data_IF_190661211079
#
_entry.id   IF_190661211079
#
_cell.length_a   1.000
_cell.length_b   1.000
_cell.length_c   1.000
_cell.angle_alpha   90.00
_cell.angle_beta   90.00
_cell.angle_gamma   90.00
#
_symmetry.space_group_name_H-M   'P 1'
#
loop_
_entity.id
_entity.type
_entity.pdbx_description
1 polymer ?
#
# COMPACT_ATOMS: atom_id res chain seq x y z
N UNK A 1 3.41 -5.01 5.78
CA UNK A 1 2.49 -5.03 6.00
C UNK A 1 1.41 -5.03 5.32
N UNK A 2 1.09 -6.42 5.53
CA UNK A 2 -0.15 -7.12 4.45
C UNK A 2 -1.40 -6.92 4.49
N UNK A 3 -2.46 -6.33 3.94
CA UNK A 3 -3.89 -7.14 4.51
C UNK A 3 -3.95 -8.26 4.41
N UNK A 4 -3.26 -9.11 5.36
CA UNK A 4 -3.77 -10.77 5.44
C UNK A 4 -5.00 -11.31 5.29
N UNK A 5 -5.51 -11.30 4.00
CA UNK A 5 -6.84 -11.98 4.01
C UNK A 5 -6.72 -13.39 4.57
N UNK A 6 -6.59 -13.75 5.53
CA UNK A 6 -6.59 -15.61 5.73
C UNK A 6 -7.49 -15.98 5.43
N UNK A 7 -7.72 -17.16 4.23
CA UNK A 7 -9.32 -17.83 4.24
C UNK A 7 -10.69 -17.11 4.37
N UNK A 8 -10.60 -16.24 3.73
CA UNK A 8 -11.67 -15.31 3.31
C UNK A 8 -12.65 -14.88 4.60
N UNK A 9 -11.88 -14.97 5.79
CA UNK A 9 -12.89 -14.13 6.75
C UNK A 9 -12.26 -12.57 7.17
N UNK A 10 -13.31 -11.78 7.15
CA UNK A 10 -12.73 -10.59 7.71
C UNK A 10 -12.31 -10.09 8.88
N UNK A 11 -10.93 -10.04 8.51
CA UNK A 11 -10.05 -9.56 10.43
C UNK A 11 -9.82 -8.14 10.22
N UNK A 12 -11.42 -7.43 10.00
CA UNK A 12 -11.37 -6.09 10.65
C UNK A 12 -10.60 -5.80 12.13
N UNK A 13 -9.51 -4.85 11.60
CA UNK A 13 -9.13 -4.43 13.12
C UNK A 13 -10.02 -3.15 13.60
N UNK A 14 -10.93 -3.88 14.10
CA UNK A 14 -12.42 -2.96 14.48
C UNK A 14 -11.54 -1.79 15.57
N UNK A 15 -11.80 -1.12 14.83
CA UNK A 15 -11.31 0.74 15.53
C UNK A 15 -12.84 1.41 14.86
N UNK A 16 -13.56 1.65 15.91
CA UNK A 16 -14.89 2.66 15.45
C UNK A 16 -14.71 3.90 15.33
N UNK A 17 -14.46 4.73 14.21
CA UNK A 17 -14.27 5.62 13.81
C UNK A 17 -15.19 5.99 12.60
N UNK A 18 -16.33 7.07 13.15
CA UNK A 18 -17.28 7.55 12.66
C UNK A 18 -16.62 7.62 11.35
N UNK A 19 -17.42 7.70 10.05
CA UNK A 19 -17.03 8.19 8.73
C UNK A 19 -18.23 9.59 7.97
N UNK A 20 -17.39 10.43 8.67
CA UNK A 20 -17.93 11.41 8.61
C UNK A 20 -16.80 12.60 7.71
N UNK A 21 -16.57 12.52 6.72
CA UNK A 21 -16.60 13.31 5.99
C UNK A 21 -16.36 12.89 4.12
N UNK A 22 -16.80 12.91 2.95
CA UNK A 22 -16.89 12.60 1.73
C UNK A 22 -15.67 12.95 1.12
N UNK A 23 -14.61 11.96 1.14
CA UNK A 23 -12.74 12.67 0.47
C UNK A 23 -12.86 11.36 -1.06
N UNK A 24 -13.84 12.61 -1.74
CA UNK A 24 -13.26 12.39 -3.46
C UNK A 24 -12.34 12.23 -3.70
N UNK A 25 -11.94 10.89 -3.99
CA UNK A 25 -10.53 10.98 -4.72
C UNK A 25 -11.26 11.04 -6.51
N UNK A 26 -9.98 11.71 -6.97
CA UNK A 26 -9.70 11.46 -7.99
C UNK A 26 -9.35 10.22 -8.71
N UNK A 27 -9.92 10.10 -9.84
CA UNK A 27 -9.86 8.47 -10.36
C UNK A 27 -8.76 7.33 -9.80
N UNK A 28 -7.75 8.13 -9.86
CA UNK A 28 -6.22 6.55 -9.27
C UNK A 28 -6.00 7.03 -8.02
N UNK A 29 -4.89 5.93 -6.83
CA UNK A 29 -4.56 6.13 -6.15
C UNK A 29 -3.74 6.94 -5.84
N UNK A 30 -3.57 7.85 -4.68
CA UNK A 30 -2.63 9.07 -4.79
C UNK A 30 -1.52 8.44 -4.51
N UNK A 31 -0.66 7.67 -4.68
CA UNK A 31 0.74 7.34 -4.59
C UNK A 31 1.75 8.36 -4.13
N UNK A 32 2.23 8.44 -3.60
CA UNK A 32 3.60 9.93 -3.40
C UNK A 32 4.87 9.31 -3.75
N UNK A 33 5.07 8.30 -4.11
CA UNK A 33 6.15 7.19 -4.99
C UNK A 33 7.34 7.41 -3.86
N UNK A 34 6.64 7.38 -2.54
CA UNK A 34 8.14 7.61 -1.67
C UNK A 34 9.03 6.65 -1.23
N UNK A 35 8.62 5.42 -1.86
CA UNK A 35 9.39 3.89 -1.68
C UNK A 35 9.19 3.27 -0.32
N UNK A 36 8.69 3.72 0.59
CA UNK A 36 8.53 2.98 2.18
C UNK A 36 7.88 1.70 2.19
N UNK A 37 6.55 1.72 0.84
CA UNK A 37 6.29 -0.04 0.55
C UNK A 37 7.49 -1.26 0.54
N UNK A 38 7.92 -0.53 -0.31
CA UNK A 38 9.13 -0.83 -0.78
C UNK A 38 9.98 -1.36 0.39
N UNK A 39 10.32 -0.84 1.13
CA UNK A 39 11.28 -0.97 2.46
C UNK A 39 10.84 -2.03 3.32
N UNK A 40 9.24 -2.54 2.98
CA UNK A 40 8.38 -3.44 4.40
C UNK A 40 7.61 -3.77 3.32
N UNK A 41 8.41 -5.44 2.80
CA UNK A 41 8.15 -6.19 1.99
C UNK A 41 8.09 -7.50 2.37
N UNK A 42 8.76 -7.09 3.83
CA UNK A 42 8.59 -8.47 4.63
C UNK A 42 7.54 -9.55 5.47
N UNK A 43 7.52 -10.73 4.85
CA UNK A 43 6.21 -11.50 5.11
C UNK A 43 5.43 -11.51 4.55
N UNK A 44 5.64 -10.81 3.21
CA UNK A 44 4.56 -10.50 1.69
C UNK A 44 4.95 -11.73 1.23
N UNK A 45 4.30 -12.52 0.82
CA UNK A 45 4.38 -14.06 0.14
C UNK A 45 4.74 -13.89 -1.31
N UNK A 46 3.69 -13.00 -1.55
CA UNK A 46 3.24 -12.33 -3.33
C UNK A 46 4.79 -11.35 -3.50
N UNK A 47 5.14 -11.39 -2.55
CA UNK A 47 6.33 -10.68 -2.86
C UNK A 47 7.75 -11.17 -2.56
N UNK A 48 7.71 -12.36 -2.06
CA UNK A 48 8.65 -13.23 -1.75
C UNK A 48 10.04 -13.10 -2.57
N UNK A 49 9.79 -13.01 -3.90
CA UNK A 49 10.25 -12.86 -5.11
C UNK A 49 10.84 -11.70 -5.28
N UNK A 50 10.67 -10.72 -4.98
CA UNK A 50 11.19 -9.26 -4.67
C UNK A 50 12.01 -9.09 -2.84
N UNK A 51 11.87 -10.00 -2.41
CA UNK A 51 12.56 -9.47 -1.20
C UNK A 51 14.23 -9.76 -1.27
N UNK A 52 15.01 -8.71 -1.12
CA UNK A 52 16.50 -8.97 -0.82
C UNK A 52 17.45 -9.58 -0.31
N UNK A 53 16.53 -10.20 0.73
CA UNK A 53 16.67 -10.88 2.11
C UNK A 53 16.74 -10.12 3.05
N UNK A 54 15.92 -8.99 3.43
CA UNK A 54 16.21 -8.25 4.57
C UNK A 54 14.78 -7.47 4.81
N UNK A 55 13.22 -8.14 3.72
CA UNK A 55 12.30 -7.28 3.73
C UNK A 55 12.48 -5.71 2.93
N UNK A 56 13.42 -5.76 2.31
CA UNK A 56 13.55 -4.55 1.06
C UNK A 56 13.20 -5.24 0.07
N UNK A 57 12.55 -4.42 -1.12
CA UNK A 57 12.41 -5.01 -2.28
C UNK A 57 13.72 -4.53 -3.08
N UNK A 58 14.78 -5.84 -3.57
CA UNK A 58 15.42 -5.70 -4.89
C UNK A 58 15.61 -4.66 -6.18
N UNK A 59 14.20 -4.11 -6.06
CA UNK A 59 14.17 -3.21 -7.12
C UNK A 59 13.73 -1.57 -6.45
N UNK A 60 14.16 -1.55 -5.22
CA UNK A 60 14.22 0.05 -4.50
C UNK A 60 15.93 0.52 -5.08
N UNK A 61 15.34 1.72 -5.53
CA UNK A 61 16.75 2.79 -5.46
C UNK A 61 16.84 3.07 -4.34
N UNK A 62 18.24 2.86 -3.76
CA UNK A 62 18.53 3.51 -2.29
C UNK A 62 19.21 4.84 -2.32
N UNK A 63 19.73 5.47 -3.81
CA UNK A 63 19.74 6.97 -3.48
C UNK A 63 18.70 7.69 -3.69
N UNK A 64 17.71 7.55 -4.66
CA UNK A 64 16.53 7.76 -5.12
C UNK A 64 15.31 7.90 -3.73
N UNK A 65 14.98 6.35 -3.11
CA UNK A 65 13.99 6.15 -2.99
C UNK A 65 12.86 5.88 -3.58
N UNK A 66 12.88 5.29 -4.71
CA UNK A 66 12.03 4.94 -6.01
C UNK A 66 12.23 3.73 -6.46
N UNK A 67 11.06 3.25 -6.97
CA UNK A 67 10.99 1.48 -7.34
C UNK A 67 11.26 1.62 -8.77
N UNK A 68 12.49 1.00 -8.86
CA UNK A 68 13.23 0.87 -10.50
C UNK A 68 12.23 0.14 -11.60
N UNK A 69 11.23 -0.51 -11.26
CA UNK A 69 10.03 -0.98 -11.82
C UNK A 69 9.12 -0.48 -11.40
N UNK A 70 8.69 1.10 -11.36
CA UNK A 70 7.47 1.84 -10.91
C UNK A 70 6.22 1.11 -11.66
N UNK A 71 6.89 1.58 -13.06
CA UNK A 71 5.29 1.46 -14.40
C UNK A 71 4.86 -0.05 -14.63
N UNK A 72 5.81 -0.84 -13.98
CA UNK A 72 6.21 -2.39 -14.66
C UNK A 72 5.41 -2.98 -13.00
N UNK A 73 5.59 -2.61 -12.01
CA UNK A 73 4.92 -3.34 -10.65
C UNK A 73 4.35 -4.21 -10.62
N UNK A 74 4.45 -5.21 -9.94
CA UNK A 74 3.45 -6.57 -9.70
C UNK A 74 2.05 -5.79 -9.21
N UNK A 75 0.82 -6.78 -9.26
CA UNK A 75 -0.51 -6.17 -9.35
C UNK A 75 -0.37 -5.89 -7.69
N UNK A 76 0.19 -6.34 -6.74
CA UNK A 76 0.23 -6.84 -5.41
C UNK A 76 0.74 -5.21 -4.85
N UNK A 77 1.28 -4.79 -5.54
CA UNK A 77 2.13 -2.96 -5.68
C UNK A 77 1.23 -2.08 -6.49
N UNK A 78 0.28 -2.53 -7.17
CA UNK A 78 -0.75 -1.49 -7.21
C UNK A 78 -2.20 -1.45 -7.06
N UNK A 79 -2.26 -0.01 -6.14
CA UNK A 79 -3.39 -0.57 -5.55
C UNK A 79 -4.78 0.14 -6.16
N UNK A 80 -4.86 0.22 -7.28
CA UNK A 80 -5.91 0.73 -8.24
C UNK A 80 -6.49 -0.72 -9.44
N UNK A 81 -5.67 -1.53 -9.36
CA UNK A 81 -5.39 -2.95 -10.43
C UNK A 81 -5.55 -3.70 -9.41
N UNK A 82 -5.27 -3.67 -8.11
CA UNK A 82 -5.56 -4.72 -7.44
C UNK A 82 -7.13 -4.49 -6.63
N UNK A 83 -7.67 -2.91 -6.56
CA UNK A 83 -9.05 -2.92 -6.36
C UNK A 83 -9.84 -3.74 -6.98
N UNK A 84 -10.01 -2.77 -8.62
CA UNK A 84 -10.56 -3.47 -9.61
C UNK A 84 -10.50 -5.33 -10.05
N UNK A 85 -9.59 -6.16 -9.81
CA UNK A 85 -9.48 -7.10 -9.59
C UNK A 85 -9.73 -8.20 -8.55
N UNK A 86 -9.42 -7.71 -7.94
CA UNK A 86 -9.37 -8.46 -6.26
C UNK A 86 -10.95 -8.03 -5.40
N UNK A 87 -10.45 -6.46 -4.98
CA UNK A 87 -11.50 -5.64 -4.25
C UNK A 87 -12.68 -5.42 -4.07
N UNK A 88 -12.83 -4.92 -5.55
CA UNK A 88 -14.22 -4.15 -5.97
C UNK A 88 -15.41 -4.95 -5.72
N UNK A 89 -15.23 -6.11 -5.53
CA UNK A 89 -16.75 -7.34 -4.58
C UNK A 89 -16.31 -6.97 -3.23
N UNK A 90 -15.59 -6.47 -2.54
CA UNK A 90 -15.77 -6.34 -1.25
C UNK A 90 -15.57 -4.89 -0.50
N UNK A 91 -15.24 -3.91 -0.80
CA UNK A 91 -15.63 -2.62 -0.57
C UNK A 91 -15.85 -1.96 -2.06
N UNK A 92 -16.42 -0.67 -1.15
CA UNK A 92 -16.40 0.38 -2.25
C UNK A 92 -14.94 0.98 -2.43
N UNK A 93 -14.45 1.66 -3.36
CA UNK A 93 -13.40 2.33 -4.02
C UNK A 93 -12.79 3.76 -3.00
N UNK A 94 -13.54 4.08 -2.27
CA UNK A 94 -13.27 5.01 -1.11
C UNK A 94 -12.53 4.35 0.10
N UNK A 95 -13.67 3.69 0.37
CA UNK A 95 -12.84 2.66 1.31
C UNK A 95 -12.06 1.79 1.57
N UNK A 96 -11.49 1.35 0.10
CA UNK A 96 -10.55 0.62 0.09
C UNK A 96 -9.10 1.60 0.09
N UNK A 97 -9.57 3.03 -0.45
CA UNK A 97 -8.10 3.97 -0.60
C UNK A 97 -8.11 4.20 0.96
N UNK A 98 -9.11 4.80 1.15
CA UNK A 98 -8.78 4.99 3.10
C UNK A 98 -7.83 4.10 3.36
N UNK A 99 -8.00 3.03 3.69
CA UNK A 99 -7.69 1.71 4.67
C UNK A 99 -5.89 1.77 3.68
N UNK A 100 -5.92 2.05 2.54
CA UNK A 100 -4.44 1.99 2.16
C UNK A 100 -3.87 3.29 2.47
N UNK A 101 -4.03 4.26 2.57
CA UNK A 101 -3.75 5.36 2.67
C UNK A 101 -3.25 5.74 4.17
N UNK A 102 -4.30 5.10 4.96
CA UNK A 102 -4.24 4.77 6.24
C UNK A 102 -2.56 3.65 6.92
N UNK A 103 -2.40 3.11 5.62
CA UNK A 103 -1.18 2.28 5.42
C UNK A 103 0.09 2.75 4.76
N UNK A 104 -0.36 3.49 3.79
CA UNK A 104 1.10 4.85 3.63
C UNK A 104 1.20 5.54 5.02
N UNK A 105 0.68 6.21 5.73
CA UNK A 105 1.19 7.16 6.70
C UNK A 105 1.56 6.16 8.00
N UNK A 106 1.50 5.09 8.23
CA UNK A 106 2.20 3.92 8.87
C UNK A 106 3.81 4.05 8.38
N UNK A 107 3.51 3.74 6.82
CA UNK A 107 5.02 3.64 6.84
C UNK A 107 5.55 4.25 6.31
N UNK A 108 4.96 6.04 5.77
CA UNK A 108 5.71 7.10 5.79
C UNK A 108 6.82 7.41 7.10
N UNK A 109 5.52 7.45 8.14
CA UNK A 109 6.51 7.65 9.21
C UNK A 109 7.39 6.68 10.25
N UNK A 110 7.37 5.40 10.05
CA UNK A 110 8.34 4.55 10.29
C UNK A 110 9.48 4.64 9.39
N UNK A 111 9.65 4.72 8.02
CA UNK A 111 10.64 5.62 7.41
C UNK A 111 11.08 6.68 7.37
N UNK A 112 10.33 7.77 8.04
CA UNK A 112 10.57 8.40 8.00
C UNK A 112 10.84 10.08 6.65
N UNK A 113 9.60 9.58 5.65
CA UNK A 113 9.46 10.16 5.05
C UNK A 113 9.49 11.74 5.55
N UNK A 114 10.07 12.55 4.05
CA UNK A 114 9.75 14.21 4.69
C UNK A 114 8.51 14.40 4.51
N UNK A 115 8.10 15.36 5.71
CA UNK A 115 6.63 15.75 5.61
C UNK A 115 5.74 15.99 3.95
N UNK A 116 6.65 17.02 3.49
CA UNK A 116 6.00 17.03 2.34
C UNK A 116 5.93 16.12 1.26
N UNK A 117 6.31 15.08 1.58
CA UNK A 117 6.07 13.89 0.51
C UNK A 117 5.24 12.88 1.35
N UNK A 118 4.82 13.51 2.12
CA UNK A 118 3.25 11.95 2.84
C UNK A 118 2.15 12.86 2.08
N UNK A 119 1.14 11.81 2.92
CA UNK A 119 -0.70 11.59 1.94
C UNK A 119 -1.31 11.72 3.53
#
# INVERSE_FOLDING_TARGET
>A
MQLFIRNGQKLCCLLPIRVGHSLKFDSSFPCTICGACCKNIAGIVELAAYDAGNGICKHLDSQSNQCRIYDNRPEVCRVDLLYDRVYAKYFSKDEFYSLNIQSCRVLQEKENVAQDLRI
#
